data_IF_166166835038
#
_entry.id   IF_166166835038
#
_cell.length_a   1.000
_cell.length_b   1.000
_cell.length_c   1.000
_cell.angle_alpha   90.00
_cell.angle_beta   90.00
_cell.angle_gamma   90.00
#
_symmetry.space_group_name_H-M   'P 1'
#
loop_
_entity.id
_entity.type
_entity.pdbx_description
1 polymer ?
#
# COMPACT_ATOMS: atom_id res chain seq x y z
N UNK A 1 -16.75 -6.72 -0.22
CA UNK A 1 -15.33 -6.56 -0.68
C UNK A 1 -14.49 -5.85 -0.03
N UNK A 2 -13.76 -6.27 1.82
CA UNK A 2 -13.19 -5.44 2.33
C UNK A 2 -11.79 -5.55 2.27
N UNK A 3 -11.50 -4.76 1.83
CA UNK A 3 -9.80 -4.50 1.90
C UNK A 3 -9.28 -4.96 3.49
N UNK A 4 -8.26 -5.89 3.64
CA UNK A 4 -8.18 -6.87 4.68
C UNK A 4 -6.52 -6.15 5.35
N UNK A 5 -5.89 -5.78 4.37
CA UNK A 5 -4.43 -5.70 4.94
C UNK A 5 -3.97 -5.34 3.71
N UNK A 6 -2.27 -5.03 3.60
CA UNK A 6 -1.54 -4.96 2.45
C UNK A 6 -0.33 -6.03 3.05
N UNK A 7 0.22 -6.25 2.02
CA UNK A 7 1.76 -6.77 1.94
C UNK A 7 2.56 -6.14 0.92
N UNK A 8 3.51 -5.31 1.49
CA UNK A 8 4.66 -4.81 0.56
C UNK A 8 6.20 -4.69 0.81
N UNK A 9 6.90 -4.40 0.11
CA UNK A 9 8.46 -4.84 -0.19
C UNK A 9 9.03 -4.82 1.03
N UNK A 10 8.93 -3.82 1.53
CA UNK A 10 8.84 -3.37 3.01
C UNK A 10 9.11 -4.62 4.27
N UNK A 11 7.83 -5.24 3.54
CA UNK A 11 6.85 -6.20 4.43
C UNK A 11 7.63 -7.12 4.33
N UNK A 12 8.67 -7.74 2.50
CA UNK A 12 8.75 -8.79 2.43
C UNK A 12 10.34 -9.08 3.21
N UNK A 13 10.91 -7.41 3.42
CA UNK A 13 12.27 -7.30 3.50
C UNK A 13 12.34 -7.92 5.45
N UNK A 14 11.63 -7.54 6.00
CA UNK A 14 11.59 -7.46 7.30
C UNK A 14 11.30 -9.09 7.54
N UNK A 15 10.60 -10.11 6.51
CA UNK A 15 9.71 -11.21 7.13
C UNK A 15 11.60 -12.29 6.31
N UNK A 16 12.15 -11.97 5.45
CA UNK A 16 13.23 -12.53 5.16
C UNK A 16 14.05 -12.18 6.81
N UNK A 17 14.39 -11.32 7.10
CA UNK A 17 14.70 -10.68 8.38
C UNK A 17 14.64 -11.73 9.26
N UNK A 18 13.81 -12.03 9.81
CA UNK A 18 12.97 -13.12 10.51
C UNK A 18 13.83 -14.28 10.74
N UNK A 19 13.83 -14.89 9.29
CA UNK A 19 14.26 -16.28 8.95
C UNK A 19 13.24 -16.64 8.80
N UNK A 20 11.95 -16.08 8.24
CA UNK A 20 10.83 -16.85 8.14
C UNK A 20 10.31 -17.53 6.63
N UNK A 21 10.02 -18.69 6.64
CA UNK A 21 10.33 -19.52 5.50
C UNK A 21 8.82 -19.29 4.53
N UNK A 22 8.98 -18.37 3.44
CA UNK A 22 8.37 -17.81 3.04
C UNK A 22 7.12 -18.70 1.93
N UNK A 23 8.01 -19.95 1.56
CA UNK A 23 6.53 -20.90 1.38
C UNK A 23 5.68 -21.61 1.79
N UNK A 24 6.06 -21.41 3.50
CA UNK A 24 4.49 -21.58 4.60
C UNK A 24 4.10 -20.42 4.97
N UNK A 25 4.56 -18.90 4.66
CA UNK A 25 3.61 -17.75 5.10
C UNK A 25 2.36 -17.75 4.25
N UNK A 26 1.55 -17.12 5.44
CA UNK A 26 0.11 -16.94 4.72
C UNK A 26 -0.16 -15.78 4.52
N UNK A 27 -0.63 -15.15 3.25
CA UNK A 27 -0.99 -13.58 3.34
C UNK A 27 -1.19 -13.32 4.33
N UNK A 28 -2.61 -13.73 5.12
CA UNK A 28 -3.54 -12.89 5.98
C UNK A 28 -2.39 -12.76 7.52
N UNK A 29 -1.31 -13.54 7.67
CA UNK A 29 -0.62 -13.70 8.96
C UNK A 29 0.31 -12.89 8.75
N UNK A 30 0.99 -12.28 7.67
CA UNK A 30 2.01 -11.15 7.25
C UNK A 30 1.62 -10.17 6.96
N UNK A 31 0.61 -9.55 6.31
CA UNK A 31 -0.02 -8.60 6.11
C UNK A 31 -0.21 -7.85 6.82
N UNK A 32 0.09 -6.38 6.80
CA UNK A 32 -0.21 -5.26 7.63
C UNK A 32 -2.31 -4.97 7.56
N UNK A 33 -2.44 -4.98 8.93
CA UNK A 33 -3.80 -4.38 8.91
C UNK A 33 -4.48 -2.87 8.56
N UNK A 34 -5.22 -2.95 8.54
CA UNK A 34 -5.84 -1.26 8.41
C UNK A 34 -4.80 -0.66 7.26
N UNK A 35 -4.33 -1.15 6.10
CA UNK A 35 -3.92 -0.84 5.33
C UNK A 35 -4.33 0.90 4.97
N UNK A 36 -3.32 2.05 4.57
CA UNK A 36 -3.72 3.50 4.25
C UNK A 36 -4.21 3.42 3.07
N UNK A 37 -5.39 4.48 3.02
CA UNK A 37 -6.04 4.53 1.55
C UNK A 37 -6.47 5.70 1.46
N UNK A 38 -6.25 6.24 -0.18
CA UNK A 38 -7.53 7.32 -0.81
C UNK A 38 -8.02 7.14 -1.74
N UNK A 39 -9.18 8.43 -1.38
CA UNK A 39 -10.25 8.33 -2.53
C UNK A 39 -9.76 8.61 -3.89
N UNK A 40 -10.51 7.28 -5.13
CA UNK A 40 -10.35 7.81 -6.39
C UNK A 40 -10.25 8.99 -7.04
N UNK A 41 -10.91 9.58 -6.08
CA UNK A 41 -11.02 11.22 -6.84
C UNK A 41 -10.16 11.90 -5.63
N UNK A 42 -9.48 11.90 -4.94
CA UNK A 42 -8.39 12.40 -4.78
C UNK A 42 -7.11 13.07 -5.74
N UNK A 43 -6.13 14.10 -5.43
CA UNK A 43 -5.50 14.26 -5.80
C UNK A 43 -4.41 13.79 -5.87
N UNK A 44 -3.15 13.43 -7.08
CA UNK A 44 -2.09 12.85 -6.85
C UNK A 44 -1.11 13.17 -6.19
N UNK A 45 -1.49 14.93 -5.50
CA UNK A 45 -0.63 15.23 -4.72
C UNK A 45 -0.87 14.99 -3.74
N UNK A 46 -2.45 14.67 -2.90
CA UNK A 46 -2.47 14.01 -1.99
C UNK A 46 -2.37 13.13 -1.13
N UNK A 47 -2.61 12.03 -2.58
CA UNK A 47 -1.29 10.88 -2.34
C UNK A 47 -0.01 10.84 -2.12
N UNK A 48 0.74 11.95 -2.63
CA UNK A 48 2.22 12.13 -2.41
C UNK A 48 2.58 12.44 -1.06
N UNK A 49 1.48 13.52 -0.64
CA UNK A 49 1.50 13.87 0.89
C UNK A 49 1.33 13.45 2.29
N UNK A 50 0.70 12.27 1.74
CA UNK A 50 0.06 10.50 2.58
C UNK A 50 1.09 10.36 2.67
N UNK A 51 1.95 9.53 1.49
CA UNK A 51 2.96 8.99 1.56
C UNK A 51 4.39 9.52 1.60
N UNK A 52 4.38 10.82 1.76
CA UNK A 52 5.44 11.21 2.55
C UNK A 52 5.58 11.30 4.43
N UNK A 53 4.49 11.99 4.58
CA UNK A 53 4.08 11.86 5.96
C UNK A 53 3.88 10.78 6.60
N UNK A 54 3.90 9.70 6.05
CA UNK A 54 3.23 8.21 6.63
C UNK A 54 4.72 7.39 6.71
N UNK A 55 5.64 7.68 5.31
CA UNK A 55 6.73 6.98 5.01
C UNK A 55 6.17 5.49 4.24
N UNK A 56 5.58 5.97 3.74
CA UNK A 56 5.04 4.33 3.05
C UNK A 56 5.15 4.89 1.53
N UNK A 57 5.40 3.90 0.85
CA UNK A 57 5.41 3.54 -0.98
C UNK A 57 4.28 3.42 -1.50
N UNK A 58 3.48 2.89 -1.13
CA UNK A 58 2.45 2.54 -1.74
C UNK A 58 0.94 2.64 -1.28
N UNK A 59 -0.21 3.15 -1.55
CA UNK A 59 -1.37 3.54 -0.85
C UNK A 59 -2.46 2.94 -2.23
N UNK A 60 -3.56 2.56 -1.22
CA UNK A 60 -4.74 1.69 -2.12
C UNK A 60 -5.40 2.75 -2.45
N UNK A 61 -6.34 2.83 -3.40
CA UNK A 61 -7.30 3.45 -4.03
C UNK A 61 -8.68 3.13 -3.79
N UNK A 62 -9.40 3.69 -2.95
CA UNK A 62 -10.29 2.86 -2.85
C UNK A 62 -11.94 4.29 -3.81
N UNK A 63 -12.93 3.51 -3.52
CA UNK A 63 -14.40 4.25 -3.57
C UNK A 63 -15.21 4.50 -2.81
N UNK A 64 -16.24 5.24 -3.16
CA UNK A 64 -17.69 6.14 -2.21
C UNK A 64 -17.69 4.82 -1.03
N UNK A 65 -17.71 3.74 -1.49
CA UNK A 65 -18.04 2.41 -0.34
C UNK A 65 -17.09 1.88 0.03
N UNK A 66 -15.70 2.58 -0.20
CA UNK A 66 -14.78 1.76 0.40
C UNK A 66 -13.65 0.66 -0.19
N UNK A 67 -14.79 0.31 -2.09
CA UNK A 67 -14.19 -0.91 -2.15
C UNK A 67 -12.61 -0.31 -3.32
N UNK A 68 -12.00 -1.28 -2.82
CA UNK A 68 -10.58 -1.05 -3.59
C UNK A 68 -10.96 -1.05 -5.23
N UNK A 69 -10.07 -0.07 -5.83
CA UNK A 69 -10.39 0.51 -7.00
C UNK A 69 -8.71 0.51 -7.35
N UNK A 70 -7.44 0.44 -7.35
CA UNK A 70 -6.13 0.37 -7.04
C UNK A 70 -5.58 0.62 -6.10
N UNK A 71 -4.12 1.07 -6.95
CA UNK A 71 -3.08 1.21 -5.92
C UNK A 71 -2.43 2.15 -6.57
N UNK A 72 -1.45 3.24 -5.59
CA UNK A 72 -0.49 4.03 -6.61
C UNK A 72 0.67 3.82 -5.34
N UNK A 73 1.79 3.58 -6.42
CA UNK A 73 3.17 3.60 -5.75
C UNK A 73 3.89 4.97 -6.01
N UNK A 74 4.91 5.09 -5.58
CA UNK A 74 5.95 6.08 -5.99
C UNK A 74 6.54 5.54 -7.19
N UNK A 75 6.67 4.89 -7.74
CA UNK A 75 7.20 4.98 -9.19
C UNK A 75 6.00 5.29 -9.93
N UNK A 76 4.73 5.20 -10.08
CA UNK A 76 3.91 5.40 -10.67
C UNK A 76 3.62 7.61 -10.44
N UNK A 77 3.91 7.67 -9.66
CA UNK A 77 3.88 9.01 -9.08
C UNK A 77 5.16 9.66 -9.92
N UNK A 78 6.38 9.40 -9.77
CA UNK A 78 7.56 10.12 -10.65
C UNK A 78 7.51 9.45 -12.35
N UNK A 79 7.13 8.59 -12.39
CA UNK A 79 6.43 8.35 -14.38
C UNK A 79 5.10 9.14 -14.57
N UNK A 80 4.70 10.17 -13.89
CA UNK A 80 3.59 11.12 -14.61
C UNK A 80 3.94 12.41 -13.88
N UNK A 81 5.24 12.40 -13.19
CA UNK A 81 6.02 13.76 -12.91
C UNK A 81 5.56 14.97 -11.99
N UNK A 82 4.92 13.74 -11.08
CA UNK A 82 4.11 14.65 -10.35
C UNK A 82 4.74 14.49 -9.10
N UNK A 83 5.81 14.08 -8.95
CA UNK A 83 7.22 14.21 -7.31
C UNK A 83 8.69 14.12 -8.38
#
# INVERSE_FOLDING_TARGET
DHIQGIFTDGDLRRLVETGADLREAIAGEVMHANPHTIAVDALAIDAVELMERLRITCVLVVDAMGRLCGAVNTNDLMRAKVI
#
